data_IF_369422555413
#
_entry.id   IF_369422555413
#
_cell.length_a   1.000
_cell.length_b   1.000
_cell.length_c   1.000
_cell.angle_alpha   90.00
_cell.angle_beta   90.00
_cell.angle_gamma   90.00
#
_symmetry.space_group_name_H-M   'P 1'
#
loop_
_entity.id
_entity.type
_entity.pdbx_description
1 polymer ?
#
# COMPACT_ATOMS: atom_id res chain seq x y z
N UNK A 1 -0.38 15.78 -4.24
CA UNK A 1 -1.58 15.34 -3.22
C UNK A 1 -2.36 16.34 -2.53
N UNK A 2 -3.55 15.59 -2.35
CA UNK A 2 -4.80 16.99 -1.82
C UNK A 2 -3.99 16.95 -0.16
N UNK A 3 -3.66 18.49 -0.10
CA UNK A 3 -3.06 18.91 1.87
C UNK A 3 -4.26 19.23 2.33
N UNK A 4 -5.53 19.55 1.85
CA UNK A 4 -6.92 19.77 2.95
C UNK A 4 -8.14 19.63 1.84
N UNK A 5 -8.81 18.56 3.23
CA UNK A 5 -10.38 18.91 2.36
C UNK A 5 -10.89 20.07 3.08
N UNK A 6 -11.96 21.02 2.24
CA UNK A 6 -12.50 22.08 2.28
C UNK A 6 -13.65 21.27 2.24
N UNK A 7 -14.60 22.26 3.45
CA UNK A 7 -16.16 22.19 4.01
C UNK A 7 -16.82 22.07 2.05
N UNK A 8 -17.78 21.64 1.54
CA UNK A 8 -18.77 21.22 0.75
C UNK A 8 -17.71 21.20 -0.79
N UNK A 9 -16.80 20.28 -0.41
CA UNK A 9 -16.26 19.80 -1.63
C UNK A 9 -15.27 18.21 -1.87
N UNK A 10 -16.58 17.61 -3.21
CA UNK A 10 -16.05 16.25 -2.98
C UNK A 10 -14.52 16.41 -4.09
N UNK A 11 -13.90 15.82 -3.46
CA UNK A 11 -13.02 15.23 -4.45
C UNK A 11 -12.36 13.59 -4.50
N UNK A 12 -12.66 13.43 -5.71
CA UNK A 12 -12.22 11.70 -6.36
C UNK A 12 -10.74 12.00 -5.97
N UNK A 13 -10.10 11.60 -4.67
CA UNK A 13 -8.54 10.76 -4.65
C UNK A 13 -7.83 9.34 -5.17
N UNK A 14 -9.25 8.80 -6.16
CA UNK A 14 -8.29 7.48 -5.92
C UNK A 14 -9.59 6.40 -5.62
N UNK A 15 -8.86 4.93 -6.37
CA UNK A 15 -9.76 3.59 -6.22
C UNK A 15 -9.12 3.05 -4.67
N UNK A 16 -9.89 2.76 -3.78
CA UNK A 16 -9.91 2.02 -2.55
C UNK A 16 -9.58 0.42 -3.11
N UNK A 17 -8.34 -0.06 -2.59
CA UNK A 17 -7.62 -1.21 -3.10
C UNK A 17 -7.92 -2.13 -1.55
N UNK A 18 -8.62 -2.65 -1.52
CA UNK A 18 -8.65 -3.40 -0.71
C UNK A 18 -7.65 -4.94 -0.60
N UNK A 19 -7.79 -5.67 -2.15
CA UNK A 19 -6.68 -6.86 -1.78
C UNK A 19 -5.20 -6.45 -2.14
N UNK A 20 -4.24 -5.11 -1.78
CA UNK A 20 -3.06 -5.03 -2.01
C UNK A 20 -2.44 -4.64 -0.90
N UNK A 21 -3.45 -4.41 0.40
CA UNK A 21 -2.72 -4.10 1.83
C UNK A 21 -2.16 -4.86 2.12
N UNK A 22 -1.81 -6.06 2.58
CA UNK A 22 -1.11 -7.29 2.79
C UNK A 22 0.26 -6.84 2.03
N UNK A 23 0.16 -7.40 1.00
CA UNK A 23 1.38 -7.74 0.10
C UNK A 23 2.34 -6.38 0.07
N UNK A 24 2.12 -5.16 -0.45
CA UNK A 24 3.21 -4.36 -0.83
C UNK A 24 3.08 -2.76 0.15
N UNK A 25 1.41 -2.93 0.66
CA UNK A 25 1.40 -1.56 1.66
C UNK A 25 1.11 -1.63 3.23
N UNK A 26 1.10 -2.42 3.31
CA UNK A 26 1.37 -3.01 5.22
C UNK A 26 1.93 -1.86 5.99
N UNK A 27 3.41 -2.17 5.31
CA UNK A 27 4.34 -1.23 6.07
C UNK A 27 3.79 0.51 5.95
N UNK A 28 3.99 0.81 5.25
CA UNK A 28 3.25 2.35 4.92
C UNK A 28 2.06 2.75 5.25
N UNK A 29 1.14 1.88 5.55
CA UNK A 29 -0.53 1.29 6.22
C UNK A 29 -0.23 1.74 7.83
N UNK A 30 0.31 0.37 8.20
CA UNK A 30 0.37 0.46 9.96
C UNK A 30 1.23 2.05 9.99
N UNK A 31 2.46 2.46 9.27
CA UNK A 31 3.22 3.10 9.83
C UNK A 31 2.41 4.70 9.80
N UNK A 32 1.62 4.68 9.06
CA UNK A 32 0.23 5.98 8.88
C UNK A 32 -0.88 5.50 10.12
N UNK A 33 -1.10 4.56 10.41
CA UNK A 33 -2.14 3.74 11.80
C UNK A 33 -1.50 4.58 12.90
N UNK A 34 -0.29 4.08 12.91
CA UNK A 34 0.78 4.39 14.10
C UNK A 34 0.71 6.29 14.37
N UNK A 35 0.61 6.64 13.34
CA UNK A 35 0.71 8.52 13.63
C UNK A 35 -0.68 9.26 13.58
N UNK A 36 -1.85 8.45 13.11
CA UNK A 36 -2.91 8.55 13.35
C UNK A 36 -3.60 8.43 14.48
N UNK A 37 -2.88 7.59 15.12
CA UNK A 37 -3.37 7.06 16.48
C UNK A 37 -3.12 8.01 17.45
N UNK A 38 -1.39 8.32 17.23
CA UNK A 38 -1.00 9.00 18.52
C UNK A 38 -1.75 10.49 18.21
N UNK A 39 -2.14 10.59 17.27
CA UNK A 39 -2.73 11.82 16.89
C UNK A 39 -3.85 12.28 17.47
N UNK A 40 -4.72 13.70 17.58
CA UNK A 40 -6.35 13.70 18.05
C UNK A 40 -7.76 13.37 17.34
N UNK A 41 -8.47 12.77 18.10
CA UNK A 41 -9.45 12.19 17.17
C UNK A 41 -9.98 13.37 15.81
N UNK A 42 -10.54 12.53 14.80
CA UNK A 42 -11.06 13.46 13.65
C UNK A 42 -9.44 13.31 12.86
N UNK A 43 -8.62 13.14 13.18
CA UNK A 43 -7.15 13.21 12.04
C UNK A 43 -7.47 12.04 11.28
N UNK A 44 -6.83 12.24 10.52
CA UNK A 44 -6.42 11.64 8.96
C UNK A 44 -5.41 11.33 8.25
N UNK A 45 -5.00 10.39 7.18
CA UNK A 45 -3.92 10.40 6.37
C UNK A 45 -3.98 9.86 5.42
N UNK A 46 -3.56 10.48 4.23
CA UNK A 46 -3.83 9.73 2.89
C UNK A 46 -2.71 8.88 2.61
N UNK A 47 -2.41 7.46 2.67
CA UNK A 47 -1.22 6.64 1.99
C UNK A 47 -1.09 6.28 0.50
N UNK A 48 -0.61 6.45 -0.34
CA UNK A 48 -0.21 6.63 -1.34
C UNK A 48 -0.42 4.93 -1.98
N UNK A 49 -1.15 4.26 -2.68
CA UNK A 49 -1.11 2.73 -3.00
C UNK A 49 0.39 2.57 -3.67
N UNK A 50 0.27 1.32 -3.98
CA UNK A 50 1.56 0.74 -4.89
C UNK A 50 1.12 0.16 -5.79
N UNK A 51 1.99 0.04 -6.95
CA UNK A 51 1.61 -1.32 -7.86
C UNK A 51 3.01 -2.17 -7.84
N UNK A 52 3.18 -3.20 -8.00
CA UNK A 52 4.42 -3.96 -8.57
C UNK A 52 4.13 -3.48 -9.86
N UNK A 53 5.39 -4.01 -10.77
CA UNK A 53 5.56 -3.19 -12.42
C UNK A 53 4.53 -4.19 -12.75
N UNK A 54 4.38 -3.97 -14.12
CA UNK A 54 3.37 -4.86 -15.04
C UNK A 54 4.12 -5.88 -15.76
N UNK A 55 3.66 -7.06 -15.36
CA UNK A 55 3.99 -8.63 -15.44
C UNK A 55 5.06 -9.09 -14.51
N UNK A 56 4.65 -8.37 -12.82
CA UNK A 56 5.80 -9.09 -11.88
C UNK A 56 5.45 -10.56 -11.86
N UNK A 57 3.65 -11.26 -11.82
CA UNK A 57 3.64 -12.15 -12.02
C UNK A 57 4.35 -13.25 -12.60
N UNK A 58 4.92 -13.09 -13.82
CA UNK A 58 5.37 -13.86 -14.78
C UNK A 58 7.14 -14.35 -14.32
N UNK A 59 7.43 -12.88 -14.05
CA UNK A 59 8.71 -13.01 -13.52
C UNK A 59 8.84 -13.24 -12.18
N UNK A 60 8.13 -13.50 -10.90
CA UNK A 60 8.04 -14.35 -9.76
C UNK A 60 7.58 -15.78 -9.99
N UNK A 61 6.68 -16.01 -11.00
CA UNK A 61 6.69 -17.86 -11.33
C UNK A 61 7.94 -17.91 -12.16
N UNK A 62 9.05 -17.13 -12.95
CA UNK A 62 10.29 -17.49 -13.25
C UNK A 62 11.27 -17.85 -12.20
N UNK A 63 11.06 -16.53 -11.55
CA UNK A 63 12.09 -16.69 -10.23
C UNK A 63 12.13 -17.56 -9.44
N UNK A 64 10.64 -18.59 -8.92
CA UNK A 64 10.45 -19.60 -8.07
C UNK A 64 10.60 -20.58 -9.07
N UNK A 65 10.91 -20.74 -10.44
CA UNK A 65 11.16 -21.84 -11.13
C UNK A 65 12.94 -22.17 -11.53
N UNK A 66 13.31 -20.59 -10.95
CA UNK A 66 15.16 -21.03 -11.01
C UNK A 66 15.45 -21.42 -9.44
N UNK A 67 14.57 -21.13 -9.01
CA UNK A 67 14.60 -21.20 -6.99
C UNK A 67 15.02 -22.55 -6.95
N UNK A 68 13.62 -23.16 -7.18
CA UNK A 68 13.49 -24.91 -7.23
C UNK A 68 15.09 -25.49 -7.03
N UNK A 69 15.90 -25.63 -8.32
CA UNK A 69 17.34 -25.80 -8.64
C UNK A 69 18.49 -25.48 -7.28
N UNK A 70 18.06 -24.52 -6.16
CA UNK A 70 18.97 -23.54 -5.66
C UNK A 70 18.47 -24.49 -4.26
N UNK A 71 19.93 -24.98 -3.08
CA UNK A 71 19.75 -25.28 -2.07
C UNK A 71 18.88 -24.50 -0.83
N UNK A 72 17.88 -25.01 -0.43
CA UNK A 72 16.69 -23.91 0.44
C UNK A 72 17.33 -23.05 0.79
N UNK A 73 18.49 -23.53 1.79
CA UNK A 73 19.42 -22.17 2.55
C UNK A 73 19.93 -21.03 1.90
N UNK A 74 19.88 -21.25 0.62
CA UNK A 74 20.42 -20.46 -0.46
C UNK A 74 19.37 -19.55 -1.06
N UNK A 75 17.79 -20.01 -1.03
CA UNK A 75 16.88 -19.74 -1.51
C UNK A 75 16.65 -18.23 -1.24
N UNK A 76 16.72 -17.36 -2.24
CA UNK A 76 15.87 -15.98 -2.37
C UNK A 76 14.82 -15.43 -2.22
N UNK A 77 13.97 -14.77 -1.47
CA UNK A 77 12.77 -13.93 -1.88
C UNK A 77 12.65 -13.62 -3.25
N UNK A 78 11.12 -13.63 -3.90
CA UNK A 78 11.11 -12.47 -5.23
C UNK A 78 10.65 -11.28 -4.85
N UNK A 79 11.97 -10.15 -5.09
CA UNK A 79 11.22 -8.78 -4.82
C UNK A 79 10.94 -8.25 -6.18
N UNK A 80 9.58 -7.68 -6.22
CA UNK A 80 9.49 -6.69 -7.39
C UNK A 80 9.87 -5.24 -7.24
N UNK A 81 9.89 -4.48 -8.75
CA UNK A 81 10.48 -3.19 -8.30
C UNK A 81 8.57 -2.57 -8.10
N UNK A 82 8.69 -1.91 -6.89
CA UNK A 82 7.45 -0.97 -6.68
C UNK A 82 6.97 0.10 -7.13
N UNK A 83 6.06 0.60 -7.50
CA UNK A 83 5.66 1.91 -8.36
C UNK A 83 4.47 2.38 -7.68
N UNK A 84 4.31 4.16 -7.53
CA UNK A 84 3.05 4.54 -7.06
C UNK A 84 1.93 4.32 -7.86
N UNK A 85 1.00 4.13 -7.72
CA UNK A 85 -0.06 4.12 -7.88
C UNK A 85 -0.60 5.38 -8.19
N UNK A 86 -0.90 6.19 -9.40
CA UNK A 86 -1.54 7.35 -10.23
C UNK A 86 -2.68 8.18 -9.25
N UNK A 87 -3.26 6.69 -9.44
CA UNK A 87 -5.13 7.28 -8.99
C UNK A 87 -5.56 6.23 -7.79
N UNK A 88 -5.11 5.76 -6.64
CA UNK A 88 -5.25 4.99 -5.98
C UNK A 88 -4.08 5.12 -4.44
N UNK A 89 -5.17 4.89 -3.48
CA UNK A 89 -4.32 5.32 -2.12
C UNK A 89 -5.33 4.67 -0.61
N UNK A 90 -5.14 4.98 -0.16
CA UNK A 90 -5.99 4.26 1.39
C UNK A 90 -5.93 5.59 2.33
N UNK A 91 -7.15 5.93 2.89
CA UNK A 91 -7.13 6.91 4.37
C UNK A 91 -7.50 5.84 5.50
N UNK A 92 -6.57 6.75 6.37
CA UNK A 92 -6.49 6.11 7.79
C UNK A 92 -7.10 6.58 8.12
N UNK A 93 -8.43 6.74 9.11
CA UNK A 93 -9.35 7.90 9.90
C UNK A 93 -9.10 7.67 11.34
N UNK A 94 -8.83 8.28 12.23
CA UNK A 94 -8.94 7.66 13.62
C UNK A 94 -10.79 8.46 13.56
N UNK A 95 -11.68 7.39 13.81
CA UNK A 95 -12.92 7.66 13.91
C UNK A 95 -13.79 8.17 15.50
N UNK A 96 -14.29 9.25 15.14
CA UNK A 96 -15.40 9.78 16.65
C UNK A 96 -16.03 8.63 16.89
N UNK A 97 -15.76 8.52 18.89
CA UNK A 97 -16.87 7.48 19.05
C UNK A 97 -18.36 8.46 19.22
N UNK A 98 -19.29 7.69 18.20
CA UNK A 98 -20.80 7.57 18.41
C UNK A 98 -20.89 8.18 19.95
#
# INVERSE_FOLDING_TARGET
ALLKFTDGEMHLLGTVRINLVDKWNKPAVSAAIGRVDAGNRGRWELVAAVNPEPGWEAKQKGHQKRQRGVAKAKQTAFEPTIVQAQNAGYIIYKDRKV
#
